data_IF_512160584583
#
_entry.id   IF_512160584583
#
_cell.length_a   1.000
_cell.length_b   1.000
_cell.length_c   1.000
_cell.angle_alpha   90.00
_cell.angle_beta   90.00
_cell.angle_gamma   90.00
#
_symmetry.space_group_name_H-M   'P 1'
#
loop_
_entity.id
_entity.type
_entity.pdbx_description
1 polymer ?
#
# COMPACT_ATOMS: atom_id res chain seq x y z
N UNK A 1 4.51 4.50 20.80
CA UNK A 1 4.75 3.28 19.93
C UNK A 1 3.06 3.46 19.13
N UNK A 2 2.20 3.67 20.18
CA UNK A 2 0.76 3.77 19.83
C UNK A 2 0.29 4.64 18.89
N UNK A 3 0.74 5.55 18.91
CA UNK A 3 0.26 6.56 17.91
C UNK A 3 0.28 6.55 16.69
N UNK A 4 1.77 5.85 16.26
CA UNK A 4 2.31 5.52 14.73
C UNK A 4 1.60 4.51 14.18
N UNK A 5 1.33 3.83 15.10
CA UNK A 5 0.71 2.24 14.50
C UNK A 5 -1.42 2.51 14.26
N UNK A 6 -1.66 2.93 14.93
CA UNK A 6 -3.50 3.01 15.34
C UNK A 6 -3.69 2.16 16.27
N UNK A 7 -2.51 2.24 17.23
CA UNK A 7 -3.38 0.77 18.36
C UNK A 7 -4.11 -0.02 18.10
N UNK A 8 -4.99 -0.80 18.60
CA UNK A 8 -5.52 -2.06 18.92
C UNK A 8 -6.77 -1.64 17.54
N UNK A 9 -6.77 0.34 17.26
CA UNK A 9 -7.66 -0.08 15.83
C UNK A 9 -7.22 -0.24 14.24
N UNK A 10 -5.76 -0.16 14.74
CA UNK A 10 -5.03 -0.62 13.66
C UNK A 10 -4.99 -2.42 13.44
N UNK A 11 -5.36 -2.89 14.22
CA UNK A 11 -5.58 -4.35 13.72
C UNK A 11 -6.95 -4.72 13.47
N UNK A 12 -8.11 -4.41 14.37
CA UNK A 12 -9.60 -4.37 14.36
C UNK A 12 -9.73 -3.43 12.85
N UNK A 13 -9.24 -2.98 12.49
CA UNK A 13 -10.01 -2.26 10.66
C UNK A 13 -9.28 -2.87 10.22
N UNK A 14 -8.32 -3.89 9.60
CA UNK A 14 -7.93 -4.52 8.52
C UNK A 14 -9.16 -5.74 8.37
N UNK A 15 -9.15 -6.16 9.96
CA UNK A 15 -9.82 -7.88 10.28
C UNK A 15 -11.12 -7.32 9.71
N UNK A 16 -11.93 -6.10 10.20
CA UNK A 16 -13.29 -5.61 9.39
C UNK A 16 -13.80 -5.88 8.16
N UNK A 17 -12.71 -4.67 7.45
CA UNK A 17 -12.27 -4.81 5.85
C UNK A 17 -12.22 -5.97 5.17
N UNK A 18 -11.13 -6.34 5.66
CA UNK A 18 -11.12 -8.35 5.44
C UNK A 18 -12.62 -9.20 5.20
N UNK A 19 -13.01 -9.37 6.24
CA UNK A 19 -14.42 -9.69 6.18
C UNK A 19 -15.58 -8.90 5.25
N UNK A 20 -15.33 -7.48 5.06
CA UNK A 20 -16.25 -7.03 4.58
C UNK A 20 -16.35 -7.42 2.92
N UNK A 21 -14.59 -7.36 2.52
CA UNK A 21 -14.18 -7.95 1.27
C UNK A 21 -14.54 -9.38 1.08
N UNK A 22 -14.52 -10.35 1.83
CA UNK A 22 -14.99 -11.42 1.36
C UNK A 22 -16.31 -12.03 1.42
N UNK A 23 -17.42 -11.36 2.45
CA UNK A 23 -18.74 -11.47 1.87
C UNK A 23 -19.00 -10.82 0.23
N UNK A 24 -18.32 -9.46 0.06
CA UNK A 24 -18.35 -8.84 -1.63
C UNK A 24 -17.61 -9.89 -2.13
N UNK A 25 -16.51 -10.58 -2.21
CA UNK A 25 -16.29 -11.42 -2.81
C UNK A 25 -17.28 -12.83 -3.30
N UNK A 26 -17.63 -13.35 -2.11
CA UNK A 26 -18.97 -14.66 -2.40
C UNK A 26 -19.96 -14.29 -3.10
N UNK A 27 -20.45 -12.70 -2.74
CA UNK A 27 -21.80 -12.40 -3.78
C UNK A 27 -21.37 -12.12 -4.73
N UNK A 28 -20.54 -11.26 -5.47
CA UNK A 28 -19.68 -11.20 -6.42
C UNK A 28 -19.63 -12.59 -7.30
N UNK A 29 -19.35 -13.50 -7.16
CA UNK A 29 -19.03 -14.90 -7.37
C UNK A 29 -20.09 -15.00 -7.89
N UNK A 30 -21.17 -15.45 -7.00
CA UNK A 30 -22.71 -16.42 -7.44
C UNK A 30 -23.02 -15.06 -7.83
N UNK A 31 -23.04 -14.01 -8.32
CA UNK A 31 -23.55 -13.07 -9.77
C UNK A 31 -22.91 -13.26 -10.79
N UNK A 32 -21.73 -13.38 -10.83
CA UNK A 32 -20.59 -13.68 -12.37
C UNK A 32 -20.75 -15.23 -12.52
N UNK A 33 -20.71 -16.34 -11.99
CA UNK A 33 -20.81 -17.46 -12.17
C UNK A 33 -21.94 -18.01 -12.77
N UNK A 34 -23.07 -17.19 -12.57
CA UNK A 34 -24.49 -18.06 -13.25
C UNK A 34 -24.59 -17.16 -14.64
N UNK A 35 -23.74 -15.87 -15.25
CA UNK A 35 -24.21 -15.24 -16.18
C UNK A 35 -22.77 -15.21 -17.52
N UNK A 36 -21.30 -15.44 -16.63
CA UNK A 36 -20.34 -14.90 -17.27
C UNK A 36 -19.15 -15.89 -16.58
N UNK A 37 -19.07 -17.17 -16.22
CA UNK A 37 -18.25 -17.86 -15.15
C UNK A 37 -16.47 -17.41 -15.80
N UNK A 38 -16.31 -17.02 -17.35
CA UNK A 38 -15.03 -16.92 -17.69
C UNK A 38 -14.64 -15.56 -17.25
N UNK A 39 -15.32 -14.86 -17.11
CA UNK A 39 -14.98 -13.28 -16.55
C UNK A 39 -14.12 -13.82 -15.50
N UNK A 40 -14.49 -14.51 -14.01
CA UNK A 40 -13.83 -15.44 -12.80
C UNK A 40 -12.06 -15.49 -13.32
N UNK A 41 -12.27 -16.24 -14.34
CA UNK A 41 -10.82 -16.92 -14.66
C UNK A 41 -9.97 -16.20 -14.93
N UNK A 42 -10.45 -14.93 -16.11
CA UNK A 42 -9.90 -13.46 -16.48
C UNK A 42 -9.25 -13.10 -15.37
N UNK A 43 -10.15 -12.29 -14.57
CA UNK A 43 -10.10 -11.43 -13.47
C UNK A 43 -8.87 -12.24 -12.55
N UNK A 44 -9.20 -13.62 -12.03
CA UNK A 44 -8.29 -13.86 -11.43
C UNK A 44 -7.05 -13.87 -11.86
N UNK A 45 -6.71 -14.75 -12.80
CA UNK A 45 -5.62 -14.47 -14.07
C UNK A 45 -4.82 -13.32 -13.72
N UNK A 46 -5.25 -12.24 -13.86
CA UNK A 46 -4.86 -10.43 -13.85
C UNK A 46 -4.84 -10.34 -12.19
N UNK A 47 -5.26 -10.33 -11.46
CA UNK A 47 -5.38 -10.62 -10.23
C UNK A 47 -3.74 -11.30 -9.67
N UNK A 48 -3.28 -12.61 -9.90
CA UNK A 48 -2.00 -13.62 -9.47
C UNK A 48 -1.14 -12.56 -10.17
N UNK A 49 -1.36 -12.18 -11.34
CA UNK A 49 -0.16 -11.46 -12.17
C UNK A 49 0.13 -10.21 -11.20
N UNK A 50 -0.91 -8.98 -11.01
CA UNK A 50 -1.10 -8.02 -10.24
C UNK A 50 -0.49 -8.22 -8.75
N UNK A 51 -0.85 -9.41 -8.50
CA UNK A 51 0.16 -9.93 -7.05
C UNK A 51 1.41 -9.70 -6.85
N UNK A 52 1.93 -10.62 -7.79
CA UNK A 52 3.52 -10.66 -8.10
C UNK A 52 4.31 -9.22 -8.20
N UNK A 53 3.68 -8.52 -8.59
CA UNK A 53 4.45 -7.00 -8.72
C UNK A 53 3.79 -6.23 -7.68
N UNK A 54 2.99 -6.34 -7.27
CA UNK A 54 3.04 -5.88 -5.73
C UNK A 54 3.69 -6.02 -4.49
N UNK A 55 4.03 -7.32 -4.52
CA UNK A 55 5.00 -8.27 -3.73
C UNK A 55 6.00 -7.69 -4.23
N UNK A 56 6.79 -7.45 -5.76
CA UNK A 56 8.18 -6.58 -5.93
C UNK A 56 8.27 -5.37 -5.33
N UNK A 57 7.31 -4.67 -5.66
CA UNK A 57 7.18 -3.19 -5.11
C UNK A 57 7.29 -3.14 -3.52
N UNK A 58 6.50 -3.50 -2.79
CA UNK A 58 6.52 -4.16 -1.49
C UNK A 58 7.88 -4.38 -1.06
N UNK A 59 8.40 -5.26 -1.30
CA UNK A 59 9.80 -5.52 -1.28
C UNK A 59 10.97 -4.48 -1.34
N UNK A 60 10.60 -3.74 -3.06
CA UNK A 60 11.50 -2.77 -2.92
C UNK A 60 11.71 -1.74 -1.69
N UNK A 61 10.31 -1.20 -1.61
CA UNK A 61 9.71 -0.37 -0.80
C UNK A 61 10.19 -0.44 0.81
N UNK A 62 10.46 -1.67 1.54
CA UNK A 62 10.48 -2.09 2.59
C UNK A 62 12.26 -2.40 3.17
N UNK A 63 12.76 -2.78 1.73
CA UNK A 63 14.22 -2.57 1.97
C UNK A 63 14.81 -0.97 2.03
N UNK A 64 13.96 -0.57 1.19
CA UNK A 64 14.38 1.25 1.04
C UNK A 64 14.23 1.61 2.35
N UNK A 65 12.84 1.52 3.17
CA UNK A 65 12.60 2.02 4.46
C UNK A 65 13.53 1.57 5.68
N UNK A 66 14.36 0.53 5.75
CA UNK A 66 15.32 -0.03 6.06
C UNK A 66 16.34 0.66 6.26
N UNK A 67 16.83 0.81 5.08
CA UNK A 67 18.44 1.74 4.95
C UNK A 67 17.94 3.24 4.93
N UNK A 68 16.94 3.87 5.27
CA UNK A 68 16.49 5.03 5.99
C UNK A 68 16.29 5.28 7.29
N UNK A 69 16.10 4.23 8.01
CA UNK A 69 15.53 4.46 9.12
C UNK A 69 16.86 5.68 10.36
N UNK A 70 18.03 5.27 10.04
CA UNK A 70 18.96 6.00 10.29
C UNK A 70 18.99 7.72 10.00
N UNK A 71 18.87 8.12 8.78
CA UNK A 71 19.34 9.32 8.26
C UNK A 71 17.92 9.70 8.62
N UNK A 72 16.00 9.22 8.44
CA UNK A 72 14.82 9.63 9.03
C UNK A 72 15.28 10.16 10.66
N UNK A 73 15.74 9.39 11.36
CA UNK A 73 16.37 9.84 12.43
C UNK A 73 16.87 10.83 12.67
N UNK A 74 17.98 11.08 12.45
CA UNK A 74 18.55 12.45 12.31
C UNK A 74 17.93 13.49 11.95
N UNK A 75 17.13 13.23 11.04
CA UNK A 75 16.59 14.39 10.03
C UNK A 75 15.67 14.94 10.82
N UNK A 76 14.47 13.60 11.26
CA UNK A 76 13.68 14.36 12.62
C UNK A 76 14.07 15.12 13.43
N UNK A 77 14.88 14.64 14.09
CA UNK A 77 15.57 15.21 15.19
C UNK A 77 16.12 16.88 15.16
N UNK A 78 16.70 16.75 13.47
CA UNK A 78 17.27 18.47 13.40
C UNK A 78 15.94 19.27 13.00
N UNK A 79 15.40 18.48 12.36
CA UNK A 79 13.58 19.18 12.05
C UNK A 79 12.90 19.56 13.30
N UNK A 80 12.79 18.99 14.22
CA UNK A 80 12.23 19.68 15.42
C UNK A 80 13.00 20.21 16.52
N UNK A 81 14.21 20.35 16.52
CA UNK A 81 14.87 21.33 16.86
C UNK A 81 14.93 22.84 15.93
N UNK A 82 14.72 22.91 14.96
CA UNK A 82 15.20 23.92 14.10
C UNK A 82 13.44 24.63 14.08
N UNK A 83 12.66 23.93 14.47
CA UNK A 83 11.07 24.61 14.65
C UNK A 83 10.73 24.84 15.95
N UNK A 84 11.53 24.17 16.65
CA UNK A 84 11.27 24.30 18.56
C UNK A 84 11.67 25.64 19.07
N UNK A 85 10.56 26.68 19.53
CA UNK A 85 10.85 28.30 19.53
C UNK A 85 11.76 28.06 20.84
N UNK A 86 11.73 27.53 21.40
CA UNK A 86 12.98 26.90 23.06
C UNK A 86 14.14 26.90 22.79
N UNK A 87 14.66 26.46 21.48
CA UNK A 87 15.87 26.40 21.33
C UNK A 87 16.69 27.69 19.99
N UNK A 88 15.55 28.74 19.97
CA UNK A 88 15.52 29.72 18.97
C UNK A 88 16.50 30.93 19.75
N UNK A 89 16.52 30.92 21.32
CA UNK A 89 17.50 31.74 22.17
C UNK A 89 18.80 31.33 21.75
N UNK A 90 19.47 29.70 22.10
CA UNK A 90 20.08 29.19 22.25
C UNK A 90 21.52 29.35 20.53
N UNK A 91 20.16 29.27 19.49
CA UNK A 91 21.06 29.11 18.41
C UNK A 91 21.27 30.22 18.10
N UNK A 92 20.67 31.54 18.13
CA UNK A 92 21.23 32.82 18.37
C UNK A 92 22.09 33.25 18.91
N UNK A 93 22.29 33.02 20.52
CA UNK A 93 23.61 32.99 21.28
C UNK A 93 24.68 32.50 20.64
N UNK A 94 24.71 31.17 20.14
CA UNK A 94 25.82 30.63 19.73
C UNK A 94 25.96 30.61 18.59
N UNK A 95 25.50 31.56 17.61
CA UNK A 95 25.53 32.37 16.18
C UNK A 95 25.28 30.42 15.31
N UNK A 96 24.67 29.47 16.13
CA UNK A 96 24.66 27.98 15.52
C UNK A 96 23.87 28.20 14.21
N UNK A 97 22.71 28.89 13.62
CA UNK A 97 21.74 29.06 13.03
C UNK A 97 21.94 29.01 11.66
N UNK A 98 23.52 28.91 10.83
CA UNK A 98 23.99 28.58 9.51
C UNK A 98 24.38 27.15 9.39
N UNK A 99 25.37 26.43 10.30
CA UNK A 99 25.36 25.47 10.53
C UNK A 99 24.30 24.37 10.73
N UNK A 100 23.40 24.63 11.06
CA UNK A 100 22.12 24.32 11.16
C UNK A 100 21.32 23.74 10.11
N UNK A 101 20.95 25.42 9.52
CA UNK A 101 20.91 24.93 8.15
C UNK A 101 21.49 24.64 7.00
N UNK A 102 22.86 24.54 7.18
CA UNK A 102 23.55 23.50 6.32
C UNK A 102 23.35 21.91 6.32
N UNK A 103 23.57 21.70 8.09
CA UNK A 103 23.18 20.38 8.09
C UNK A 103 21.73 19.64 7.64
N UNK A 104 20.80 20.70 8.27
CA UNK A 104 19.71 20.36 7.37
C UNK A 104 19.24 19.91 6.00
N UNK A 105 19.71 20.81 5.06
CA UNK A 105 19.91 20.99 3.85
C UNK A 105 20.62 19.90 3.53
N UNK A 106 21.83 19.37 3.79
CA UNK A 106 22.73 18.32 3.69
C UNK A 106 21.91 16.65 3.41
N UNK A 107 21.06 16.91 4.84
CA UNK A 107 20.17 15.34 5.16
C UNK A 107 18.98 15.65 4.56
N UNK A 108 18.10 16.64 3.96
CA UNK A 108 17.30 16.70 2.89
C UNK A 108 17.47 17.07 1.63
N UNK A 109 19.00 17.04 0.94
CA UNK A 109 19.18 16.55 -0.34
C UNK A 109 19.84 14.70 -0.39
N UNK A 110 19.81 14.04 1.26
CA UNK A 110 20.07 12.64 0.72
C UNK A 110 18.71 12.52 0.89
N UNK A 111 18.04 12.87 1.51
CA UNK A 111 16.44 12.31 1.85
C UNK A 111 15.68 12.04 0.22
N UNK A 112 16.07 13.80 -0.78
CA UNK A 112 15.23 13.57 -1.73
C UNK A 112 16.20 13.00 -2.69
N UNK A 113 17.18 12.46 -2.83
CA UNK A 113 18.15 11.59 -3.10
C UNK A 113 17.46 10.02 -3.44
N UNK A 114 17.27 9.41 -2.07
CA UNK A 114 16.69 8.64 -1.61
C UNK A 114 15.49 8.49 -2.48
N UNK A 115 14.38 9.02 -2.15
CA UNK A 115 13.25 9.31 -2.58
C UNK A 115 13.19 9.47 -4.02
N UNK A 116 14.17 9.50 -5.22
CA UNK A 116 14.11 10.08 -6.23
C UNK A 116 14.33 7.85 -6.57
N UNK A 117 15.94 7.45 -5.71
CA UNK A 117 16.06 6.24 -6.13
C UNK A 117 15.18 5.26 -6.26
N UNK A 118 13.93 5.50 -5.06
CA UNK A 118 12.84 4.81 -4.71
C UNK A 118 11.74 5.03 -5.45
N UNK A 119 11.31 5.89 -6.17
CA UNK A 119 10.87 6.52 -7.45
C UNK A 119 10.97 5.65 -8.85
N UNK A 120 12.44 5.87 -9.19
CA UNK A 120 12.98 5.35 -9.97
C UNK A 120 12.85 4.38 -10.38
N UNK A 121 12.96 2.96 -9.73
CA UNK A 121 12.70 1.89 -8.93
C UNK A 121 11.00 1.22 -9.07
N UNK A 122 10.61 2.09 -8.66
CA UNK A 122 9.16 1.76 -8.20
C UNK A 122 8.58 1.93 -9.60
N UNK A 123 9.04 2.83 -10.50
CA UNK A 123 8.15 3.06 -11.56
C UNK A 123 7.80 2.28 -12.79
N UNK A 124 9.38 1.50 -13.52
CA UNK A 124 8.67 0.72 -14.09
C UNK A 124 7.65 -0.02 -13.59
N UNK A 125 7.47 -0.56 -12.45
CA UNK A 125 7.13 -1.67 -12.03
C UNK A 125 5.45 -1.53 -12.00
N UNK A 126 4.99 -0.18 -11.32
CA UNK A 126 3.88 0.89 -11.41
C UNK A 126 3.13 1.16 -13.00
N UNK A 127 4.43 1.33 -13.75
CA UNK A 127 3.44 1.12 -15.54
C UNK A 127 3.23 -0.16 -15.33
N UNK A 128 4.22 -1.20 -15.50
CA UNK A 128 3.59 -2.67 -15.77
C UNK A 128 2.32 -2.82 -15.05
N UNK A 129 2.18 -2.32 -13.95
CA UNK A 129 0.68 -2.52 -13.18
C UNK A 129 -0.33 -2.02 -13.51
N UNK A 130 -0.28 -0.56 -14.22
CA UNK A 130 -1.15 0.16 -14.80
C UNK A 130 -1.86 -0.10 -16.20
N UNK A 131 -0.25 -0.89 -17.19
CA UNK A 131 -0.70 -1.77 -18.21
C UNK A 131 -1.76 -2.97 -17.82
N UNK A 132 -1.55 -3.83 -17.00
CA UNK A 132 -2.18 -5.15 -16.98
C UNK A 132 -3.86 -4.31 -16.21
N UNK A 133 -3.86 -3.37 -15.31
CA UNK A 133 -4.94 -2.91 -15.24
C UNK A 133 -5.91 -2.75 -16.09
N UNK A 134 -5.47 -1.67 -17.25
CA UNK A 134 -5.84 -1.44 -18.51
C UNK A 134 -6.24 -2.77 -19.46
N UNK A 135 -5.43 -3.72 -19.83
CA UNK A 135 -5.50 -5.01 -20.35
C UNK A 135 -7.01 -5.37 -19.60
N UNK A 136 -7.00 -5.77 -18.12
CA UNK A 136 -8.00 -6.06 -17.77
C UNK A 136 -9.51 -5.56 -17.94
N UNK A 137 -9.24 -4.22 -18.25
CA UNK A 137 -10.39 -3.56 -18.50
C UNK A 137 -10.96 -3.36 -19.75
N UNK A 138 -10.16 -3.53 -20.77
CA UNK A 138 -10.08 -3.45 -22.43
C UNK A 138 -10.44 -5.04 -22.16
N UNK A 139 -10.11 -6.07 -21.91
CA UNK A 139 -10.50 -7.11 -22.13
C UNK A 139 -11.42 -7.07 -21.33
N UNK A 140 -12.41 -7.06 -20.48
CA UNK A 140 -14.08 -7.57 -19.91
C UNK A 140 -14.54 -6.78 -20.97
N UNK A 141 -14.25 -5.21 -20.99
CA UNK A 141 -15.50 -4.18 -21.90
C UNK A 141 -15.57 -4.98 -23.19
N UNK A 142 -14.32 -5.81 -24.08
CA UNK A 142 -14.79 -6.38 -25.14
C UNK A 142 -15.18 -7.69 -25.10
N UNK A 143 -14.93 -8.41 -24.25
CA UNK A 143 -15.54 -9.80 -23.63
C UNK A 143 -16.94 -9.48 -23.76
N UNK A 144 -17.00 -8.78 -22.88
CA UNK A 144 -18.77 -8.28 -22.59
C UNK A 144 -19.30 -7.57 -23.24
N UNK A 145 -19.14 -6.92 -24.71
CA UNK A 145 -19.05 -6.22 -25.72
C UNK A 145 -19.90 -7.07 -26.87
N UNK A 146 -18.73 -8.28 -27.15
CA UNK A 146 -19.38 -9.32 -27.98
C UNK A 146 -20.40 -9.99 -27.57
N UNK A 147 -20.36 -10.49 -26.15
CA UNK A 147 -21.65 -11.08 -25.91
C UNK A 147 -22.77 -10.63 -25.53
N UNK A 148 -22.76 -9.17 -25.93
CA UNK A 148 -23.86 -8.28 -25.90
C UNK A 148 -23.87 -8.24 -27.11
N UNK A 149 -23.42 -7.89 -28.14
CA UNK A 149 -23.43 -7.72 -29.76
C UNK A 149 -24.24 -8.88 -29.92
N UNK A 150 -23.62 -10.73 -29.97
CA UNK A 150 -24.33 -11.54 -30.23
C UNK A 150 -25.74 -12.04 -29.96
N UNK A 151 -26.12 -11.02 -29.22
CA UNK A 151 -27.34 -11.01 -28.31
C UNK A 151 -27.46 -12.40 -26.93
N UNK A 152 -26.10 -12.67 -26.53
CA UNK A 152 -26.17 -13.72 -25.37
C UNK A 152 -26.50 -13.34 -24.00
N UNK A 153 -26.62 -11.81 -23.88
CA UNK A 153 -26.91 -11.00 -22.94
C UNK A 153 -27.25 -9.60 -23.29
N UNK A 154 -28.24 -9.45 -22.56
CA UNK A 154 -28.40 -7.86 -22.55
C UNK A 154 -27.56 -6.41 -22.02
N UNK A 155 -27.69 -5.77 -22.84
CA UNK A 155 -26.67 -4.53 -22.35
C UNK A 155 -27.23 -3.98 -21.05
N UNK A 156 -28.12 -4.03 -20.34
CA UNK A 156 -28.04 -4.21 -18.94
C UNK A 156 -27.00 -4.84 -18.03
N UNK A 157 -27.51 -6.55 -18.40
CA UNK A 157 -26.64 -6.92 -18.13
C UNK A 157 -24.88 -6.97 -18.62
N UNK A 158 -24.74 -6.63 -19.39
CA UNK A 158 -23.12 -6.67 -19.54
C UNK A 158 -22.44 -5.38 -18.47
N UNK A 159 -23.37 -4.20 -18.52
CA UNK A 159 -23.20 -3.46 -17.68
C UNK A 159 -22.78 -3.89 -16.31
N UNK A 160 -23.79 -4.72 -15.76
CA UNK A 160 -23.75 -5.32 -14.36
C UNK A 160 -22.56 -5.95 -14.10
N UNK A 161 -22.24 -6.55 -15.09
CA UNK A 161 -21.10 -7.67 -14.83
C UNK A 161 -19.87 -7.23 -15.26
N UNK A 162 -19.66 -5.86 -15.92
CA UNK A 162 -18.71 -5.26 -15.90
C UNK A 162 -18.58 -4.41 -14.42
N UNK A 163 -19.36 -3.79 -13.51
CA UNK A 163 -19.52 -3.41 -12.63
C UNK A 163 -18.78 -4.64 -11.28
N UNK A 164 -19.82 -6.09 -11.70
CA UNK A 164 -19.04 -6.97 -10.43
C UNK A 164 -17.85 -8.02 -10.89
N UNK A 165 -17.41 -7.09 -12.23
CA UNK A 165 -15.95 -7.96 -12.57
C UNK A 165 -14.92 -7.06 -11.39
N UNK A 166 -15.20 -5.25 -11.82
CA UNK A 166 -14.14 -4.63 -11.47
C UNK A 166 -14.81 -4.50 -9.50
N UNK A 167 -15.40 -5.02 -9.37
CA UNK A 167 -16.13 -5.04 -7.67
C UNK A 167 -15.55 -6.02 -6.86
N UNK A 168 -15.44 -7.34 -7.81
CA UNK A 168 -14.28 -9.09 -7.73
C UNK A 168 -12.93 -8.10 -7.50
N UNK A 169 -12.33 -7.53 -8.63
CA UNK A 169 -10.59 -7.26 -8.63
C UNK A 169 -10.47 -6.24 -7.03
N UNK A 170 -11.38 -5.55 -7.19
CA UNK A 170 -11.55 -4.30 -6.09
C UNK A 170 -10.76 -5.09 -4.55
N UNK A 171 -12.17 -5.92 -4.06
CA UNK A 171 -12.53 -6.58 -3.17
C UNK A 171 -11.63 -7.79 -2.77
N UNK A 172 -10.72 -8.02 -3.46
CA UNK A 172 -9.76 -9.18 -3.43
C UNK A 172 -8.41 -8.54 -3.53
N UNK A 173 -8.30 -7.40 -4.08
CA UNK A 173 -7.17 -6.28 -3.89
C UNK A 173 -7.11 -5.96 -2.55
N UNK A 174 -8.07 -5.46 -2.29
CA UNK A 174 -8.75 -5.45 -0.75
C UNK A 174 -8.10 -6.34 0.10
N UNK A 175 -8.29 -7.80 0.24
CA UNK A 175 -8.14 -9.00 0.96
C UNK A 175 -6.66 -8.88 1.30
N UNK A 176 -6.02 -8.69 0.27
CA UNK A 176 -4.49 -9.08 -0.14
C UNK A 176 -3.70 -8.21 0.48
N UNK A 177 -4.56 -6.88 0.59
CA UNK A 177 -3.64 -5.60 0.78
C UNK A 177 -3.87 -5.47 2.55
N UNK A 178 -4.81 -5.65 2.99
CA UNK A 178 -5.71 -6.00 4.68
C UNK A 178 -4.80 -6.85 4.98
N UNK A 179 -4.17 -8.19 3.92
CA UNK A 179 -3.64 -9.40 4.85
C UNK A 179 -2.12 -8.91 5.35
N UNK A 180 -1.66 -8.34 3.87
CA UNK A 180 0.05 -7.61 4.20
C UNK A 180 -0.09 -6.41 5.52
N UNK A 181 -0.84 -6.26 6.06
CA UNK A 181 -1.09 -4.64 6.60
C UNK A 181 -1.14 -5.22 7.83
N UNK A 182 -2.01 -6.38 8.34
CA UNK A 182 -1.68 -7.53 9.05
C UNK A 182 -1.20 -8.16 9.60
N UNK A 183 -0.22 -8.31 8.37
CA UNK A 183 1.47 -9.42 9.01
C UNK A 183 2.27 -8.12 9.38
N UNK A 184 2.24 -7.16 9.03
CA UNK A 184 3.03 -6.34 9.22
C UNK A 184 3.06 -5.42 10.55
N UNK A 185 1.94 -5.75 10.92
CA UNK A 185 1.28 -4.83 12.48
C UNK A 185 1.62 -5.91 13.56
N UNK A 186 1.69 -7.67 12.99
CA UNK A 186 1.67 -8.76 13.71
C UNK A 186 3.16 -8.94 14.19
N UNK A 187 4.01 -8.15 13.47
CA UNK A 187 5.29 -7.69 12.98
C UNK A 187 6.11 -7.14 14.46
N UNK A 188 4.98 -5.64 14.52
CA UNK A 188 5.59 -4.93 15.49
C UNK A 188 4.57 -5.66 16.67
N UNK A 189 3.65 -6.18 17.03
CA UNK A 189 3.09 -6.56 17.94
C UNK A 189 4.73 -7.61 18.87
N UNK A 190 5.18 -8.53 18.25
CA UNK A 190 6.18 -9.51 18.26
C UNK A 190 7.57 -8.59 18.79
N UNK A 191 7.72 -7.60 18.22
CA UNK A 191 9.08 -6.89 18.94
C UNK A 191 8.41 -6.30 20.08
N UNK A 192 7.47 -5.51 20.48
CA UNK A 192 6.84 -5.32 21.65
C UNK A 192 6.89 -6.62 22.51
N UNK A 193 6.22 -7.88 22.63
CA UNK A 193 6.19 -8.63 23.55
C UNK A 193 7.82 -8.61 23.36
N UNK A 194 8.48 -9.26 22.55
CA UNK A 194 10.20 -9.36 22.65
C UNK A 194 10.84 -8.47 23.90
N UNK A 195 10.06 -7.14 23.89
CA UNK A 195 10.87 -6.04 24.38
C UNK A 195 10.60 -6.40 25.86
N UNK A 196 9.29 -6.81 26.23
CA UNK A 196 8.59 -6.92 27.79
C UNK A 196 9.01 -8.00 28.40
N UNK A 197 9.56 -8.89 27.45
CA UNK A 197 10.36 -10.30 28.01
C UNK A 197 11.68 -10.69 28.13
N UNK A 198 12.05 -9.14 27.70
CA UNK A 198 13.62 -8.91 27.93
C UNK A 198 13.82 -8.78 30.01
N UNK A 199 14.73 -9.70 30.39
CA UNK A 199 14.70 -9.61 31.90
C UNK A 199 15.40 -7.86 32.27
N UNK A 200 14.61 -7.75 33.50
CA UNK A 200 15.37 -6.43 33.81
C UNK A 200 16.70 -6.57 34.16
N UNK A 201 17.33 -5.73 33.67
CA UNK A 201 19.19 -5.90 34.47
C UNK A 201 18.53 -5.19 35.90
N UNK A 202 18.69 -5.61 36.66
CA UNK A 202 19.25 -5.35 38.37
C UNK A 202 20.67 -5.11 38.63
#
# INVERSE_FOLDING_TARGET
MTWYSGGLNGIVEPLFNMASALFTVVGVVIIVATQAPRLILITTAILVLSGLINNKLNQIEQRQYAELSKTNRIFGYLGWELTDFRYGKDIRLYGAKDMMVDKWNRFNDIMIGNWKTLADKQLPLNLLMTATDIIRDFGTYFYLGVLAITGRITIGIATQMFTAAGTFYGSMRNLVWNFQELNKRANYANEYVKFMDYPAAI
#
